data_IF_723521066393
#
_entry.id   IF_723521066393
#
_cell.length_a   1.000
_cell.length_b   1.000
_cell.length_c   1.000
_cell.angle_alpha   90.00
_cell.angle_beta   90.00
_cell.angle_gamma   90.00
#
_symmetry.space_group_name_H-M   'P 1'
#
loop_
_entity.id
_entity.type
_entity.pdbx_description
1 polymer ?
#
# COMPACT_ATOMS: atom_id res chain seq x y z
N UNK A 1 -7.25 4.50 -0.16
CA UNK A 1 -7.02 5.67 -0.05
C UNK A 1 -8.11 6.09 1.49
N UNK A 2 -7.64 6.87 2.62
CA UNK A 2 -6.73 7.97 2.27
C UNK A 2 -5.41 7.57 3.03
N UNK A 3 -5.06 6.13 3.70
CA UNK A 3 -3.79 5.80 4.40
C UNK A 3 -2.43 6.01 3.44
N UNK A 4 -2.30 6.58 1.96
CA UNK A 4 -1.47 6.64 1.03
C UNK A 4 -0.30 7.19 1.56
N UNK A 5 -1.03 8.28 1.90
CA UNK A 5 -0.20 9.56 1.92
C UNK A 5 1.16 9.44 2.59
N UNK A 6 0.58 9.28 4.05
CA UNK A 6 1.38 8.99 5.39
C UNK A 6 2.46 7.93 4.72
N UNK A 7 2.18 6.88 4.26
CA UNK A 7 2.95 5.48 4.13
C UNK A 7 4.22 6.12 2.99
N UNK A 8 3.64 6.74 2.03
CA UNK A 8 4.57 7.33 1.08
C UNK A 8 5.74 8.39 1.91
N UNK A 9 4.96 9.18 2.83
CA UNK A 9 6.24 10.05 3.63
C UNK A 9 7.49 9.75 4.43
N UNK A 10 6.71 8.18 5.06
CA UNK A 10 7.63 7.63 6.07
C UNK A 10 8.92 6.83 5.03
N UNK A 11 8.05 6.05 4.04
CA UNK A 11 8.99 5.34 3.31
C UNK A 11 10.60 6.24 2.71
N UNK A 12 9.67 7.38 2.33
CA UNK A 12 10.57 8.33 1.58
C UNK A 12 11.91 8.55 2.56
N UNK A 13 11.48 8.91 4.15
CA UNK A 13 12.75 8.81 5.06
C UNK A 13 14.02 8.00 5.76
N UNK A 14 13.28 6.64 5.55
CA UNK A 14 14.02 5.66 5.55
C UNK A 14 15.23 5.36 4.59
N UNK A 15 15.85 4.24 5.23
CA UNK A 15 16.87 3.71 4.14
C UNK A 15 16.31 2.67 3.60
N UNK A 16 17.36 2.14 2.55
CA UNK A 16 16.78 1.18 1.69
C UNK A 16 16.55 -0.30 2.48
N UNK A 17 16.95 -0.76 3.38
CA UNK A 17 16.97 -1.87 3.77
C UNK A 17 15.71 -1.79 4.71
N UNK A 18 15.46 -0.76 5.84
CA UNK A 18 13.94 -0.30 6.35
C UNK A 18 13.18 -0.35 5.47
N UNK A 19 13.13 0.65 4.17
CA UNK A 19 11.87 0.50 3.09
C UNK A 19 11.66 -1.23 2.71
N UNK A 20 12.35 -1.59 2.67
CA UNK A 20 12.24 -3.35 2.37
C UNK A 20 11.61 -3.64 3.46
N UNK A 21 11.99 -3.74 4.70
CA UNK A 21 11.63 -4.69 5.59
C UNK A 21 9.95 -4.08 5.94
N UNK A 22 9.54 -2.85 5.76
CA UNK A 22 8.42 -1.97 5.86
C UNK A 22 7.46 -1.87 4.77
N UNK A 23 7.68 -2.36 3.67
CA UNK A 23 6.99 -3.05 2.21
C UNK A 23 6.97 -4.63 2.34
N UNK A 24 7.57 -5.21 2.98
CA UNK A 24 7.21 -6.98 3.11
C UNK A 24 7.11 -7.35 4.28
N UNK A 25 7.64 -7.04 5.72
CA UNK A 25 7.24 -7.72 6.80
C UNK A 25 6.10 -6.92 7.07
N UNK A 26 5.86 -5.95 7.03
CA UNK A 26 4.69 -5.02 8.08
C UNK A 26 2.94 -5.07 7.84
N UNK A 27 3.56 -5.86 5.94
CA UNK A 27 2.24 -6.51 5.62
C UNK A 27 1.33 -7.49 5.55
N UNK A 28 2.34 -8.54 6.64
CA UNK A 28 1.72 -9.84 6.78
C UNK A 28 0.95 -9.97 7.59
N UNK A 29 1.03 -9.20 9.21
CA UNK A 29 -0.44 -9.27 10.27
C UNK A 29 -1.19 -9.06 9.60
N UNK A 30 -1.98 -7.64 9.26
CA UNK A 30 -2.66 -7.18 8.47
C UNK A 30 -3.39 -8.03 7.24
N UNK A 31 -2.94 -8.36 6.56
CA UNK A 31 -2.79 -9.85 5.89
C UNK A 31 -3.65 -10.64 5.99
N UNK A 32 -2.86 -11.43 7.31
CA UNK A 32 -3.41 -12.97 8.21
C UNK A 32 -4.99 -12.15 9.00
N UNK A 33 -4.69 -11.17 9.67
CA UNK A 33 -6.27 -10.54 9.86
C UNK A 33 -7.19 -10.60 9.17
N UNK A 34 -7.23 -9.88 8.09
CA UNK A 34 -7.95 -9.71 6.83
C UNK A 34 -8.61 -11.01 6.67
N UNK A 35 -7.96 -12.01 6.56
CA UNK A 35 -8.10 -14.01 6.26
C UNK A 35 -8.88 -14.39 6.80
N UNK A 36 -8.86 -13.89 8.31
CA UNK A 36 -9.25 -14.51 9.85
C UNK A 36 -10.88 -13.20 9.67
N UNK A 37 -11.09 -12.38 9.29
CA UNK A 37 -12.40 -12.11 9.87
C UNK A 37 -13.42 -11.54 8.35
N UNK A 38 -12.64 -12.38 7.04
CA UNK A 38 -13.51 -12.18 6.16
C UNK A 38 -15.35 -13.06 6.12
N UNK A 39 -15.92 -11.50 6.23
CA UNK A 39 -17.29 -12.15 6.66
C UNK A 39 -17.56 -10.89 5.55
N UNK A 40 -18.84 -10.97 4.71
CA UNK A 40 -20.06 -10.78 4.52
C UNK A 40 -20.20 -9.22 4.09
N UNK A 41 -20.28 -8.51 5.14
CA UNK A 41 -20.42 -7.45 5.34
C UNK A 41 -19.05 -6.49 5.08
N UNK A 42 -18.21 -7.05 5.41
CA UNK A 42 -16.48 -6.19 5.19
C UNK A 42 -16.59 -6.80 3.57
N UNK A 43 -16.95 -7.69 3.44
CA UNK A 43 -16.06 -7.88 1.56
C UNK A 43 -16.50 -6.33 0.69
N UNK A 44 -17.75 -6.20 0.83
CA UNK A 44 -17.97 -5.10 0.35
C UNK A 44 -17.30 -3.38 0.37
N UNK A 45 -16.73 -3.27 1.63
CA UNK A 45 -15.87 -2.16 2.07
C UNK A 45 -14.70 -2.52 1.46
N UNK A 46 -13.73 -3.55 1.13
CA UNK A 46 -12.37 -3.95 0.79
C UNK A 46 -12.57 -3.94 -0.31
N UNK A 47 -13.79 -4.29 -1.04
CA UNK A 47 -13.62 -4.17 -2.69
C UNK A 47 -13.67 -2.73 -2.90
N UNK A 48 -14.38 -1.83 -2.89
CA UNK A 48 -13.76 -0.38 -3.17
C UNK A 48 -12.78 0.08 -2.47
N UNK A 49 -11.91 -0.27 -1.49
CA UNK A 49 -10.78 0.47 -0.96
C UNK A 49 -9.60 -0.01 -1.92
N UNK A 50 -10.03 -1.56 -2.37
CA UNK A 50 -8.57 -2.19 -2.79
C UNK A 50 -8.96 -1.56 -4.34
N UNK A 51 -10.10 -1.50 -5.06
CA UNK A 51 -10.09 -0.80 -6.32
C UNK A 51 -9.36 0.74 -6.40
N UNK A 52 -9.86 1.72 -5.01
CA UNK A 52 -9.50 2.98 -4.82
C UNK A 52 -7.34 3.32 -5.49
N UNK A 53 -7.39 1.74 -4.30
CA UNK A 53 -5.50 1.83 -4.13
C UNK A 53 -5.01 1.00 -5.71
N UNK A 54 -5.83 0.77 -6.57
CA UNK A 54 -5.69 -0.16 -7.52
C UNK A 54 -4.97 1.53 -8.48
N UNK A 55 -6.23 2.19 -8.61
CA UNK A 55 -6.17 3.21 -9.45
C UNK A 55 -5.56 4.86 -9.23
N UNK A 56 -5.25 5.24 -7.87
CA UNK A 56 -4.78 5.97 -8.15
C UNK A 56 -3.26 5.79 -7.62
N UNK A 57 -2.55 4.99 -7.30
CA UNK A 57 -1.36 4.97 -7.18
C UNK A 57 -0.49 4.72 -8.19
N UNK A 58 -1.59 4.35 -9.66
CA UNK A 58 -1.36 3.35 -11.12
C UNK A 58 -0.70 4.54 -11.96
N UNK A 59 -1.69 5.83 -11.49
CA UNK A 59 -1.56 7.30 -12.32
C UNK A 59 -0.44 7.48 -11.83
N UNK A 60 -0.54 8.37 -10.61
CA UNK A 60 0.95 8.69 -9.96
C UNK A 60 1.97 8.50 -10.21
N UNK A 61 2.36 7.56 -10.60
CA UNK A 61 3.69 6.49 -10.65
C UNK A 61 4.25 7.45 -11.75
N UNK A 62 3.41 7.75 -12.92
CA UNK A 62 4.34 8.23 -14.45
C UNK A 62 4.81 9.40 -13.95
N UNK A 63 4.48 10.49 -12.89
CA UNK A 63 4.81 11.82 -12.71
C UNK A 63 6.04 11.66 -12.10
N UNK A 64 6.59 10.54 -11.22
CA UNK A 64 7.64 10.89 -10.24
C UNK A 64 9.10 9.97 -11.18
N UNK A 65 10.07 10.54 -10.69
CA UNK A 65 11.63 9.76 -11.14
C UNK A 65 12.26 9.29 -9.75
N UNK A 66 11.74 9.40 -8.81
CA UNK A 66 12.52 8.77 -7.85
C UNK A 66 12.33 7.35 -7.22
N UNK A 67 12.93 6.43 -7.21
CA UNK A 67 12.72 4.81 -7.30
C UNK A 67 12.10 4.44 -6.07
N UNK A 68 12.86 5.79 -5.16
CA UNK A 68 11.51 5.27 -3.59
C UNK A 68 10.18 5.62 -3.77
N UNK A 69 9.86 6.48 -4.45
CA UNK A 69 8.57 6.74 -4.83
C UNK A 69 8.05 5.82 -5.62
N UNK A 70 8.48 5.41 -6.41
CA UNK A 70 8.26 4.58 -7.43
C UNK A 70 7.75 3.34 -7.09
N UNK A 71 8.40 2.47 -5.58
CA UNK A 71 8.32 1.46 -4.86
C UNK A 71 7.29 1.66 -3.75
N UNK A 72 7.12 2.61 -3.71
CA UNK A 72 6.24 3.16 -2.62
C UNK A 72 5.11 3.22 -3.08
N UNK A 73 4.76 3.28 -4.29
CA UNK A 73 3.14 3.63 -5.16
C UNK A 73 3.24 2.16 -5.97
N UNK A 74 3.70 1.77 -6.23
CA UNK A 74 3.92 0.12 -7.05
C UNK A 74 3.54 -0.64 -5.58
N UNK A 75 3.88 -0.48 -4.43
CA UNK A 75 3.91 -1.44 -3.21
C UNK A 75 2.29 -1.26 -2.77
N UNK A 76 1.52 0.54 -2.88
CA UNK A 76 0.92 0.44 -2.33
C UNK A 76 -0.69 0.49 -3.53
N UNK A 77 -0.06 -0.17 -4.56
CA UNK A 77 -1.48 -0.44 -5.55
C UNK A 77 -1.77 -2.10 -5.41
N UNK A 78 -0.43 -2.52 -4.85
CA UNK A 78 -0.55 -4.29 -4.40
C UNK A 78 -1.50 -4.42 -3.53
N UNK A 79 -1.55 -3.82 -2.27
CA UNK A 79 -2.48 -3.93 -1.03
C UNK A 79 -3.68 -3.88 -0.91
#
# INVERSE_FOLDING_TARGET
YPFMFWYIDVLMKLNYLDMMLMMTIQKIIPLYLYMNLWNSSVINLVYIHTAINMIIPSVMIFNFLNVKKILSYSSVSKI
#
